data_IF_863965400505
#
_entry.id   IF_863965400505
#
_cell.length_a   1.000
_cell.length_b   1.000
_cell.length_c   1.000
_cell.angle_alpha   90.00
_cell.angle_beta   90.00
_cell.angle_gamma   90.00
#
_symmetry.space_group_name_H-M   'P 1'
#
loop_
_entity.id
_entity.type
_entity.pdbx_description
1 polymer ?
#
# COMPACT_ATOMS: atom_id res chain seq x y z
N UNK A 1 -1.68 14.02 -5.39
CA UNK A 1 -1.45 12.79 -5.10
C UNK A 1 -2.13 11.83 -5.01
N UNK A 2 -1.95 10.65 -5.72
CA UNK A 2 -3.28 9.62 -6.14
C UNK A 2 -3.24 8.76 -4.88
N UNK A 3 -5.05 8.86 -4.58
CA UNK A 3 -5.71 8.41 -3.34
C UNK A 3 -5.67 6.79 -4.11
N UNK A 4 -6.13 5.91 -2.99
CA UNK A 4 -6.39 5.02 -3.34
C UNK A 4 -7.04 4.08 -1.52
N UNK A 5 -7.37 2.89 -1.51
CA UNK A 5 -7.74 1.73 -0.54
C UNK A 5 -6.90 1.19 -0.18
N UNK A 6 -6.39 0.77 0.55
CA UNK A 6 -5.23 -0.63 1.30
C UNK A 6 -6.39 -1.99 1.06
N UNK A 7 -5.95 -3.05 -0.03
CA UNK A 7 -6.66 -3.92 -0.30
C UNK A 7 -6.44 -4.59 0.81
N UNK A 8 -4.99 -4.91 1.11
CA UNK A 8 -4.31 -5.45 2.16
C UNK A 8 -3.12 -5.30 1.99
N UNK A 9 -2.60 -5.83 3.07
CA UNK A 9 -1.38 -5.84 3.76
C UNK A 9 -0.19 -6.64 5.14
N UNK A 10 0.26 -7.09 4.41
CA UNK A 10 1.07 -8.18 5.49
C UNK A 10 2.07 -7.85 6.14
N UNK A 11 2.07 -7.64 7.54
CA UNK A 11 3.09 -7.10 8.21
C UNK A 11 3.98 -7.72 8.73
N UNK A 12 3.98 -9.43 8.78
CA UNK A 12 5.30 -9.77 9.25
C UNK A 12 6.12 -10.24 7.93
N UNK A 13 5.41 -9.76 6.41
CA UNK A 13 6.74 -9.69 5.18
C UNK A 13 6.39 -8.62 5.04
N UNK A 14 6.02 -6.97 5.54
CA UNK A 14 6.06 -5.90 5.19
C UNK A 14 5.80 -5.65 3.71
N UNK A 15 4.58 -5.96 3.05
CA UNK A 15 4.39 -5.47 1.69
C UNK A 15 3.09 -6.10 1.35
N UNK A 16 2.22 -5.26 0.97
CA UNK A 16 0.74 -5.34 0.16
C UNK A 16 0.18 -4.69 -1.21
N UNK A 17 -1.23 -4.40 -1.21
CA UNK A 17 -1.73 -3.96 -2.24
C UNK A 17 -2.90 -2.68 -1.92
N UNK A 18 -2.32 -1.96 -2.53
CA UNK A 18 -3.52 -0.38 -2.66
C UNK A 18 -4.56 -0.32 -4.13
N UNK A 19 -5.72 -0.45 -4.15
CA UNK A 19 -6.49 -0.17 -5.59
C UNK A 19 -6.80 1.82 -5.51
N UNK A 20 -6.43 1.73 -6.38
CA UNK A 20 -6.55 3.02 -6.77
C UNK A 20 -8.24 3.13 -6.92
N UNK A 21 -8.34 4.28 -7.26
CA UNK A 21 -9.64 4.87 -7.99
C UNK A 21 -10.51 4.49 -9.01
N UNK A 22 -9.58 4.45 -10.14
CA UNK A 22 -9.33 3.74 -11.47
C UNK A 22 -9.57 2.21 -11.30
N UNK A 23 -9.62 1.78 -10.20
CA UNK A 23 -9.15 0.18 -10.04
C UNK A 23 -8.34 -0.31 -10.38
N UNK A 24 -6.78 -0.04 -10.31
CA UNK A 24 -5.93 -0.84 -10.21
C UNK A 24 -5.47 -0.72 -9.14
N UNK A 25 -4.67 -2.24 -9.40
CA UNK A 25 -4.01 -2.68 -8.08
C UNK A 25 -2.31 -2.10 -8.13
N UNK A 26 -1.63 -1.59 -7.11
CA UNK A 26 -0.48 -0.70 -6.80
C UNK A 26 0.21 -1.67 -6.03
N UNK A 27 1.42 -1.87 -6.07
CA UNK A 27 2.46 -2.69 -5.25
C UNK A 27 2.40 -1.71 -4.19
N UNK A 28 3.20 -2.02 -2.72
CA UNK A 28 3.50 -1.06 -1.58
C UNK A 28 3.90 -1.54 -0.96
N UNK A 29 5.75 -1.48 -0.83
CA UNK A 29 6.24 -2.16 0.58
C UNK A 29 6.15 -1.19 1.90
N UNK A 30 6.79 -1.71 2.94
CA UNK A 30 6.62 -0.79 4.34
C UNK A 30 8.24 0.56 4.41
N UNK A 31 8.97 0.08 3.36
CA UNK A 31 9.83 0.71 3.12
C UNK A 31 9.57 2.24 2.54
N UNK A 32 8.51 2.44 1.58
CA UNK A 32 7.91 3.51 1.46
C UNK A 32 6.65 3.94 2.08
N UNK A 33 6.29 3.39 3.05
CA UNK A 33 5.32 4.16 4.44
C UNK A 33 5.95 5.06 5.41
N UNK A 34 5.63 6.30 4.81
CA UNK A 34 6.37 7.24 5.38
C UNK A 34 5.54 7.70 7.32
N UNK A 35 6.58 6.71 7.74
CA UNK A 35 5.92 7.11 9.04
C UNK A 35 7.19 6.70 10.09
N UNK A 36 7.77 7.62 11.27
CA UNK A 36 8.49 7.25 12.43
C UNK A 36 8.51 5.69 12.61
N UNK A 37 8.91 4.82 13.07
CA UNK A 37 8.98 3.44 13.34
C UNK A 37 8.58 3.77 15.07
#
# INVERSE_FOLDING_TARGET
>A
MSQGTVKWFNDSKGYGFITTDEGKDVFVHFSAIAGDG
#
